data_IF_821967469282
#
_entry.id   IF_821967469282
#
_cell.length_a   1.000
_cell.length_b   1.000
_cell.length_c   1.000
_cell.angle_alpha   90.00
_cell.angle_beta   90.00
_cell.angle_gamma   90.00
#
_symmetry.space_group_name_H-M   'P 1'
#
loop_
_entity.id
_entity.type
_entity.pdbx_description
1 polymer ?
#
# COMPACT_ATOMS: atom_id res chain seq x y z
N UNK A 1 -14.44 -9.44 10.84
CA UNK A 1 -13.04 -10.10 10.73
C UNK A 1 -12.41 -9.04 9.55
N UNK A 2 -12.70 -8.75 8.02
CA UNK A 2 -11.90 -8.33 7.65
C UNK A 2 -10.89 -6.63 8.16
N UNK A 3 -11.57 -5.97 8.95
CA UNK A 3 -10.98 -4.52 9.66
C UNK A 3 -10.37 -5.56 11.08
N UNK A 4 -10.36 -6.58 10.85
CA UNK A 4 -9.37 -7.05 11.71
C UNK A 4 -7.88 -7.24 11.60
N UNK A 5 -8.11 -7.65 10.40
CA UNK A 5 -6.92 -8.45 9.45
C UNK A 5 -6.15 -7.10 8.79
N UNK A 6 -7.06 -6.29 8.26
CA UNK A 6 -6.47 -4.59 8.23
C UNK A 6 -5.38 -4.10 9.04
N UNK A 7 -5.53 -4.02 10.66
CA UNK A 7 -5.24 -3.91 12.00
C UNK A 7 -3.80 -4.55 12.02
N UNK A 8 -4.08 -6.04 11.76
CA UNK A 8 -2.28 -6.48 11.27
C UNK A 8 -1.77 -6.48 9.97
N UNK A 9 -2.15 -5.07 9.38
CA UNK A 9 -1.72 -4.71 8.13
C UNK A 9 -1.32 -5.75 6.82
N UNK A 10 -2.78 -7.02 7.16
CA UNK A 10 -2.97 -7.63 6.02
C UNK A 10 -4.20 -7.47 4.62
N UNK A 11 -3.77 -6.81 3.65
CA UNK A 11 -5.03 -6.82 3.19
C UNK A 11 -5.75 -7.77 3.01
N UNK A 12 -7.09 -7.46 2.55
CA UNK A 12 -7.88 -8.27 2.70
C UNK A 12 -9.20 -7.68 1.97
N UNK A 13 -10.18 -8.54 0.78
CA UNK A 13 -11.91 -8.23 -0.03
C UNK A 13 -12.35 -8.83 0.96
N UNK A 14 -13.55 -8.13 0.49
CA UNK A 14 -14.63 -9.14 0.93
C UNK A 14 -15.63 -9.36 -0.32
N UNK A 15 -15.57 -10.77 -0.27
CA UNK A 15 -16.50 -11.51 -1.44
C UNK A 15 -17.71 -11.78 -0.97
N UNK A 16 -18.73 -11.86 -1.73
CA UNK A 16 -20.03 -12.57 -1.55
C UNK A 16 -20.51 -13.14 -2.79
N UNK A 17 -20.69 -14.08 -2.17
CA UNK A 17 -21.54 -15.38 -3.80
C UNK A 17 -23.05 -15.87 -3.26
N UNK A 18 -23.82 -15.56 -3.67
CA UNK A 18 -25.08 -15.87 -3.71
C UNK A 18 -25.27 -17.27 -4.66
N UNK A 19 -25.91 -18.24 -4.21
CA UNK A 19 -26.42 -19.74 -4.58
C UNK A 19 -28.40 -19.56 -4.79
N UNK A 20 -28.67 -19.48 -5.99
CA UNK A 20 -30.51 -19.89 -5.46
C UNK A 20 -30.41 -21.40 -6.21
N UNK A 21 -30.84 -21.93 -5.10
CA UNK A 21 -31.46 -23.51 -5.44
C UNK A 21 -33.04 -23.53 -5.22
N UNK A 22 -33.58 -24.85 -5.26
CA UNK A 22 -34.93 -24.87 -4.67
C UNK A 22 -35.60 -25.25 -3.56
N UNK A 23 -34.42 -24.53 -2.79
CA UNK A 23 -34.38 -24.04 -1.39
C UNK A 23 -34.81 -22.94 -1.09
N UNK A 24 -34.52 -21.59 -1.59
CA UNK A 24 -33.93 -20.53 -1.87
C UNK A 24 -32.87 -20.02 -2.23
N UNK A 25 -32.21 -18.45 -1.90
CA UNK A 25 -31.24 -18.33 -2.01
C UNK A 25 -30.49 -17.92 -0.82
N UNK A 26 -29.03 -19.25 -1.19
CA UNK A 26 -27.95 -19.10 0.27
C UNK A 26 -26.94 -17.85 -0.20
N UNK A 27 -26.45 -16.56 0.74
CA UNK A 27 -25.78 -15.84 0.77
C UNK A 27 -24.55 -16.60 1.58
N UNK A 28 -23.05 -16.68 0.62
CA UNK A 28 -21.70 -17.12 1.71
C UNK A 28 -20.88 -15.49 1.30
N UNK A 29 -20.52 -15.17 2.14
CA UNK A 29 -19.74 -13.59 2.30
C UNK A 29 -18.02 -14.47 3.04
N UNK A 30 -17.64 -14.14 1.70
CA UNK A 30 -16.03 -14.46 1.94
C UNK A 30 -15.16 -13.80 2.19
N UNK A 31 -14.14 -13.66 3.15
CA UNK A 31 -12.88 -12.53 2.69
C UNK A 31 -12.08 -13.17 2.57
N UNK A 32 -11.51 -12.38 1.29
CA UNK A 32 -10.21 -13.32 0.44
C UNK A 32 -8.74 -12.23 1.03
N UNK A 33 -7.80 -12.88 1.21
CA UNK A 33 -6.25 -12.41 1.63
C UNK A 33 -5.64 -12.57 0.49
N UNK A 34 -5.12 -12.00 -0.39
CA UNK A 34 -4.06 -12.01 -1.69
C UNK A 34 -3.02 -11.36 -1.58
N UNK A 35 -1.50 -11.76 -2.22
CA UNK A 35 -0.02 -11.30 -2.17
C UNK A 35 0.67 -12.52 -0.97
N UNK A 36 1.41 -12.73 -1.87
CA UNK A 36 2.66 -13.19 -0.29
C UNK A 36 2.39 -12.85 0.63
N UNK A 37 3.47 -11.76 0.58
CA UNK A 37 3.64 -11.35 2.06
C UNK A 37 2.17 -10.73 2.97
N UNK A 38 0.81 -10.81 2.44
CA UNK A 38 -0.28 -10.86 3.39
C UNK A 38 -0.73 -11.75 4.16
N UNK A 39 -0.19 -13.16 3.43
CA UNK A 39 -0.40 -14.21 3.28
C UNK A 39 0.64 -14.47 4.40
N UNK A 40 1.82 -14.35 4.29
CA UNK A 40 2.95 -14.53 4.97
C UNK A 40 2.74 -13.75 6.54
N UNK A 41 2.06 -12.84 6.43
CA UNK A 41 1.51 -11.69 7.89
C UNK A 41 0.40 -12.53 8.74
N UNK A 42 -0.66 -13.27 7.61
CA UNK A 42 -1.44 -14.05 8.25
C UNK A 42 -1.09 -15.17 9.03
N UNK A 43 -0.56 -15.58 8.10
CA UNK A 43 0.06 -17.19 8.80
C UNK A 43 0.99 -16.86 10.40
N UNK A 44 1.99 -15.90 10.14
CA UNK A 44 2.81 -15.43 11.11
C UNK A 44 1.34 -14.91 12.75
N UNK A 45 1.15 -14.47 11.92
CA UNK A 45 0.29 -13.26 13.11
C UNK A 45 -1.28 -13.93 13.82
N UNK A 46 -1.71 -14.67 13.17
CA UNK A 46 -3.23 -14.83 13.24
C UNK A 46 -3.01 -17.17 12.88
N UNK A 47 -2.36 -17.05 12.02
CA UNK A 47 -2.18 -18.64 11.50
C UNK A 47 -3.45 -19.43 11.92
N UNK A 48 -3.78 -21.26 11.77
CA UNK A 48 -4.29 -22.08 12.23
C UNK A 48 -4.35 -22.44 13.02
N UNK A 49 -4.97 -23.05 14.37
CA UNK A 49 -4.47 -24.26 15.05
C UNK A 49 -4.55 -26.02 14.44
N UNK A 50 -5.80 -25.70 13.35
CA UNK A 50 -5.63 -27.05 12.99
C UNK A 50 -4.72 -27.48 11.97
N UNK A 51 -4.00 -28.55 11.93
CA UNK A 51 -3.01 -29.08 11.50
C UNK A 51 -2.80 -29.26 10.08
N UNK A 52 -3.66 -29.36 9.40
CA UNK A 52 -4.00 -29.77 7.88
C UNK A 52 -4.05 -28.43 7.33
N UNK A 53 -4.84 -27.12 8.10
CA UNK A 53 -4.75 -26.13 8.12
C UNK A 53 -3.32 -24.89 7.45
N UNK A 54 -2.13 -25.80 9.00
CA UNK A 54 -1.34 -25.56 9.04
C UNK A 54 -0.04 -25.71 8.47
N UNK A 55 -0.31 -27.16 7.29
CA UNK A 55 0.38 -27.68 6.41
C UNK A 55 -0.07 -26.98 5.34
N UNK A 56 -1.10 -26.52 4.94
CA UNK A 56 -1.20 -25.95 4.18
C UNK A 56 -1.02 -24.66 3.44
N UNK A 57 -0.42 -23.84 4.54
CA UNK A 57 -0.18 -22.61 4.62
C UNK A 57 1.49 -23.07 4.38
N UNK A 58 1.95 -23.88 5.17
CA UNK A 58 3.16 -24.20 5.19
C UNK A 58 3.92 -24.13 3.65
N UNK A 59 3.38 -24.98 2.81
CA UNK A 59 3.11 -25.12 1.46
C UNK A 59 3.16 -24.19 0.81
N UNK A 60 1.66 -23.48 0.65
CA UNK A 60 1.80 -22.24 0.37
C UNK A 60 3.05 -21.12 0.28
N UNK A 61 3.70 -21.28 1.44
CA UNK A 61 4.86 -19.91 1.82
C UNK A 61 5.92 -20.71 1.31
N UNK A 62 6.08 -22.40 1.48
CA UNK A 62 7.47 -22.94 0.85
C UNK A 62 7.49 -22.75 -0.91
N UNK A 63 6.21 -22.90 -1.47
CA UNK A 63 6.17 -22.96 -3.49
C UNK A 63 6.30 -21.70 -4.00
N UNK A 64 7.67 -21.65 -4.57
CA UNK A 64 7.91 -21.08 -5.56
C UNK A 64 6.84 -20.15 -6.55
N UNK A 65 5.64 -21.13 -7.01
CA UNK A 65 4.71 -20.48 -7.79
C UNK A 65 4.06 -19.18 -7.50
N UNK A 66 4.12 -18.63 -6.28
CA UNK A 66 3.63 -17.33 -5.43
C UNK A 66 4.56 -16.15 -5.76
N UNK A 67 5.46 -16.43 -5.71
CA UNK A 67 6.42 -15.57 -6.07
C UNK A 67 6.35 -14.58 -6.74
N UNK A 68 5.19 -14.22 -7.21
CA UNK A 68 4.94 -13.03 -7.96
C UNK A 68 5.32 -11.53 -7.01
N UNK A 69 6.62 -11.03 -7.71
CA UNK A 69 7.46 -10.31 -6.73
C UNK A 69 6.73 -8.48 -7.31
N UNK A 70 5.58 -9.08 -8.08
CA UNK A 70 4.71 -7.68 -8.13
C UNK A 70 4.17 -7.06 -6.64
N UNK A 71 5.52 -6.20 -5.79
CA UNK A 71 4.81 -5.66 -4.61
C UNK A 71 3.19 -4.72 -5.30
N UNK A 72 2.45 -5.62 -4.33
CA UNK A 72 0.83 -5.02 -4.81
C UNK A 72 0.74 -3.72 -5.01
N UNK A 73 0.07 -2.76 -5.51
CA UNK A 73 0.01 -1.44 -5.51
C UNK A 73 -0.59 -0.53 -4.17
N UNK A 74 -1.16 -1.50 -3.24
CA UNK A 74 -1.20 -1.14 -1.75
C UNK A 74 -0.14 -1.38 -0.88
N UNK A 75 1.46 -1.40 -1.28
CA UNK A 75 2.54 -1.85 -0.59
C UNK A 75 3.55 -0.65 -1.41
N UNK A 76 3.21 0.17 -2.02
CA UNK A 76 3.58 1.05 -2.70
C UNK A 76 3.58 2.31 -1.57
N UNK A 77 4.82 2.89 -1.36
CA UNK A 77 4.67 4.35 -1.38
C UNK A 77 3.93 5.70 -1.76
N UNK A 78 3.38 6.68 -0.54
CA UNK A 78 2.74 7.61 -1.18
C UNK A 78 3.70 8.05 -2.75
N UNK A 79 3.32 9.34 -3.72
CA UNK A 79 4.36 9.37 -4.58
C UNK A 79 4.60 10.58 -4.01
N UNK A 80 4.33 11.73 -3.04
CA UNK A 80 5.71 12.61 -2.73
C UNK A 80 6.36 11.90 -2.14
N UNK A 81 6.49 10.65 -1.42
CA UNK A 81 7.93 9.81 -1.10
C UNK A 81 9.12 10.36 -1.80
N UNK A 82 8.76 10.72 -3.27
CA UNK A 82 9.98 10.82 -3.96
C UNK A 82 10.47 11.88 -3.96
N UNK A 83 9.87 13.14 -3.45
CA UNK A 83 9.99 14.38 -3.40
C UNK A 83 11.05 14.19 -1.66
N UNK A 84 10.72 13.80 -0.72
CA UNK A 84 10.99 13.51 0.09
C UNK A 84 12.50 12.66 0.03
N UNK A 85 12.70 11.70 -0.38
CA UNK A 85 13.34 11.12 -0.71
C UNK A 85 14.58 12.00 -1.60
N UNK A 86 14.40 13.18 -2.59
CA UNK A 86 15.21 13.93 -2.97
C UNK A 86 15.43 14.67 -2.42
N UNK A 87 14.97 15.32 -1.66
CA UNK A 87 15.19 16.21 -0.49
C UNK A 87 16.34 15.86 0.57
N UNK A 88 16.14 14.40 1.27
CA UNK A 88 17.26 13.79 1.90
C UNK A 88 18.68 13.74 1.69
N UNK A 89 18.33 13.22 0.26
CA UNK A 89 19.41 12.80 -0.82
C UNK A 89 20.88 14.13 -1.41
N UNK A 90 19.84 14.90 -1.35
CA UNK A 90 20.40 16.47 -1.65
C UNK A 90 21.49 16.90 -0.75
N UNK A 91 20.27 16.80 1.01
CA UNK A 91 20.91 17.90 2.22
C UNK A 91 22.10 16.76 2.78
N UNK A 92 22.25 15.44 2.25
CA UNK A 92 23.24 14.57 2.52
C UNK A 92 24.31 14.45 1.71
N UNK A 93 24.24 15.02 0.34
CA UNK A 93 25.28 15.34 -0.38
C UNK A 93 25.18 13.80 -1.17
N UNK A 94 24.28 13.34 -1.15
CA UNK A 94 24.26 11.84 -1.84
C UNK A 94 24.20 11.82 -3.52
N UNK A 95 24.80 11.00 -4.17
CA UNK A 95 25.00 10.63 -5.33
C UNK A 95 23.12 9.43 -5.58
N UNK A 96 22.72 9.99 -7.11
CA UNK A 96 21.60 9.11 -7.43
C UNK A 96 22.77 7.36 -6.89
N UNK A 97 23.28 7.11 -7.43
CA UNK A 97 23.92 5.77 -7.42
C UNK A 97 23.93 5.30 -6.26
N UNK A 98 24.17 5.90 -5.01
CA UNK A 98 24.37 5.63 -4.00
C UNK A 98 22.99 5.32 -3.04
N UNK A 99 21.83 5.40 -3.60
CA UNK A 99 20.64 4.61 -3.47
C UNK A 99 20.22 3.49 -4.50
N UNK A 100 21.03 3.15 -5.65
CA UNK A 100 20.48 2.42 -6.73
C UNK A 100 20.72 2.62 -7.87
N UNK A 101 19.91 2.13 -8.54
CA UNK A 101 19.89 2.58 -10.26
C UNK A 101 19.92 3.82 -10.51
N UNK A 102 20.31 4.87 -11.28
CA UNK A 102 20.32 6.31 -11.09
C UNK A 102 18.70 6.73 -12.15
N UNK A 103 18.75 5.81 -12.99
CA UNK A 103 17.44 6.05 -14.08
C UNK A 103 15.91 5.69 -13.14
N UNK A 104 16.08 4.57 -12.38
CA UNK A 104 14.88 4.51 -11.74
C UNK A 104 14.71 5.09 -10.37
N UNK A 105 16.32 5.77 -9.61
CA UNK A 105 16.09 6.73 -8.55
C UNK A 105 15.51 8.09 -9.04
N UNK A 106 15.70 8.37 -10.54
CA UNK A 106 15.53 9.67 -10.96
C UNK A 106 14.29 9.66 -11.57
N UNK A 107 13.36 8.56 -11.66
CA UNK A 107 12.48 8.27 -12.22
C UNK A 107 11.36 8.76 -10.79
N UNK A 108 11.43 8.10 -9.48
CA UNK A 108 11.19 8.14 -8.29
C UNK A 108 11.09 9.47 -8.04
N UNK A 109 12.33 10.10 -8.04
CA UNK A 109 12.77 11.72 -7.53
C UNK A 109 11.96 12.56 -8.49
N UNK A 110 11.42 12.36 -9.96
CA UNK A 110 10.64 13.32 -10.55
C UNK A 110 8.79 12.50 -10.40
N UNK A 111 8.87 12.07 -9.50
CA UNK A 111 6.99 11.43 -9.33
C UNK A 111 6.74 10.95 -10.00
N UNK A 112 7.76 10.18 -11.50
CA UNK A 112 7.16 9.27 -12.37
C UNK A 112 7.12 7.84 -11.75
N UNK A 113 7.25 7.36 -11.22
CA UNK A 113 6.99 5.99 -10.64
C UNK A 113 7.28 6.60 -9.32
N UNK A 114 5.84 5.17 -8.31
CA UNK A 114 6.24 5.12 -7.15
C UNK A 114 6.72 4.02 -6.89
N UNK A 115 7.72 4.24 -6.09
CA UNK A 115 8.55 3.23 -4.96
C UNK A 115 7.57 1.98 -4.13
N UNK A 116 8.01 0.97 -3.52
CA UNK A 116 7.85 -0.04 -2.60
C UNK A 116 7.98 1.03 -1.37
N UNK A 117 6.75 0.32 -0.16
CA UNK A 117 7.39 0.58 0.88
C UNK A 117 8.80 0.05 1.79
N UNK A 118 9.33 -1.18 1.34
CA UNK A 118 10.33 -1.88 1.79
C UNK A 118 11.84 -0.65 1.09
N UNK A 119 11.21 -0.41 -0.18
CA UNK A 119 12.28 0.23 -0.71
C UNK A 119 12.34 1.72 -0.11
N UNK A 120 11.38 2.23 0.49
CA UNK A 120 11.98 3.53 1.25
C UNK A 120 12.76 3.45 2.82
N UNK A 121 12.36 1.93 3.10
CA UNK A 121 12.96 1.23 4.65
C UNK A 121 14.27 1.62 4.31
N UNK A 122 14.84 1.16 3.44
CA UNK A 122 16.35 1.11 3.14
C UNK A 122 16.79 2.14 2.24
N UNK A 123 15.97 2.89 1.97
CA UNK A 123 16.63 4.65 1.68
C UNK A 123 16.75 5.13 2.70
N UNK A 124 15.48 5.01 4.42
CA UNK A 124 15.75 5.46 5.04
C UNK A 124 17.01 5.33 5.97
N UNK A 125 17.16 3.71 5.76
CA UNK A 125 18.57 2.89 6.26
C UNK A 125 19.92 3.35 6.11
N UNK A 126 19.83 4.14 4.38
CA UNK A 126 21.05 4.87 4.16
C UNK A 126 21.38 5.93 4.60
N UNK A 127 20.07 6.86 4.57
CA UNK A 127 19.88 8.29 4.96
C UNK A 127 20.20 8.29 6.36
N UNK A 128 20.14 6.96 7.02
CA UNK A 128 20.89 7.09 8.99
C UNK A 128 22.64 7.09 8.93
N UNK A 129 22.57 6.11 7.74
CA UNK A 129 24.02 5.30 7.96
C UNK A 129 24.85 6.35 7.47
N UNK A 130 24.17 8.10 6.76
CA UNK A 130 24.88 9.15 6.27
C UNK A 130 24.54 10.56 7.17
N UNK A 131 24.23 10.45 8.30
CA UNK A 131 23.89 11.25 9.42
C UNK A 131 22.41 11.94 9.47
N UNK A 132 21.48 11.12 9.09
CA UNK A 132 19.74 11.72 8.75
C UNK A 132 19.60 11.69 10.29
N UNK A 133 18.86 12.50 10.94
CA UNK A 133 18.42 12.39 12.47
C UNK A 133 17.42 12.91 11.97
N UNK A 134 16.32 13.24 13.08
CA UNK A 134 15.34 13.26 13.11
C UNK A 134 14.81 15.13 13.29
N UNK A 135 16.27 15.44 13.35
CA UNK A 135 16.21 17.19 13.39
C UNK A 135 15.86 17.62 11.74
N UNK A 136 16.36 16.78 10.36
CA UNK A 136 15.84 16.60 9.07
C UNK A 136 14.34 16.75 8.56
N UNK A 137 13.63 17.35 8.57
CA UNK A 137 12.30 17.38 8.36
C UNK A 137 11.54 16.21 7.80
N UNK A 138 12.51 16.69 6.44
CA UNK A 138 11.94 15.81 5.16
C UNK A 138 12.12 14.13 5.75
N UNK A 139 13.45 13.62 6.27
CA UNK A 139 13.84 12.61 7.04
C UNK A 139 12.55 12.32 7.93
N UNK A 140 12.44 12.69 8.49
CA UNK A 140 10.92 12.50 10.16
C UNK A 140 9.86 12.25 9.46
N UNK A 141 9.53 13.33 8.32
CA UNK A 141 8.10 13.13 7.09
C UNK A 141 8.59 11.40 6.57
N UNK A 142 9.13 11.44 6.11
CA UNK A 142 9.55 9.98 5.65
C UNK A 142 9.43 8.56 6.31
N UNK A 143 10.21 8.81 7.50
CA UNK A 143 9.98 7.70 8.94
C UNK A 143 8.79 8.22 8.94
N UNK A 144 7.83 9.01 9.51
CA UNK A 144 6.52 9.02 9.79
C UNK A 144 5.53 8.40 8.52
N UNK A 145 5.77 8.55 7.20
CA UNK A 145 5.31 7.88 6.25
C UNK A 145 6.00 6.31 6.86
N UNK A 146 6.83 5.91 6.46
CA UNK A 146 7.20 4.30 6.60
C UNK A 146 6.33 3.70 8.18
N UNK A 147 6.45 3.92 9.38
CA UNK A 147 5.65 4.05 10.31
C UNK A 147 3.81 3.85 10.31
N UNK A 148 3.18 4.51 9.09
CA UNK A 148 2.45 4.83 9.38
C UNK A 148 1.35 3.66 8.64
N UNK A 149 0.18 3.92 9.52
CA UNK A 149 -1.02 2.89 8.84
C UNK A 149 -1.41 3.38 7.39
N UNK A 150 -1.01 3.64 6.75
CA UNK A 150 -1.60 3.94 5.30
C UNK A 150 -1.51 2.69 4.21
N UNK A 151 -2.64 2.35 3.71
CA UNK A 151 -3.00 1.68 2.57
C UNK A 151 -3.32 2.93 1.10
N UNK A 152 -2.72 2.93 0.58
CA UNK A 152 -3.12 3.54 -1.07
C UNK A 152 -4.65 2.41 -1.25
N UNK A 153 -5.58 3.06 -1.26
CA UNK A 153 -6.52 2.60 -1.65
C UNK A 153 -7.32 3.18 -3.44
N UNK A 154 -7.00 2.41 -4.49
CA UNK A 154 -8.07 3.24 -5.78
C UNK A 154 -8.93 4.15 -5.42
N UNK A 155 -9.49 5.03 -5.50
CA UNK A 155 -10.38 6.10 -5.34
C UNK A 155 -10.86 6.26 -6.70
N UNK A 156 -12.49 5.95 -6.80
CA UNK A 156 -13.08 6.10 -8.22
C UNK A 156 -13.90 7.72 -8.01
N UNK A 157 -13.46 8.28 -8.50
CA UNK A 157 -14.32 9.94 -8.65
C UNK A 157 -15.26 9.53 -9.15
N UNK A 158 -16.37 9.90 -8.73
CA UNK A 158 -17.61 10.16 -9.63
C UNK A 158 -17.76 11.38 -9.44
N UNK A 159 -17.98 12.01 -10.48
CA UNK A 159 -18.48 13.90 -10.65
C UNK A 159 -20.40 13.51 -10.59
N UNK A 160 -20.94 13.98 -9.48
CA UNK A 160 -22.31 13.99 -9.74
C UNK A 160 -23.11 15.44 -9.60
N UNK A 161 -23.51 15.85 -11.26
CA UNK A 161 -24.28 17.53 -10.93
C UNK A 161 -25.38 17.45 -9.94
N UNK A 162 -25.77 18.31 -9.18
CA UNK A 162 -26.59 18.19 -8.94
C UNK A 162 -27.24 19.79 -8.56
N UNK A 163 -28.18 20.74 -9.84
CA UNK A 163 -28.80 21.78 -9.11
C UNK A 163 -27.81 23.04 -9.02
N UNK A 164 -27.09 23.31 -10.29
CA UNK A 164 -26.12 24.04 -10.63
C UNK A 164 -24.69 24.43 -9.81
N UNK A 165 -24.59 23.63 -8.55
CA UNK A 165 -23.17 23.39 -7.99
C UNK A 165 -22.70 21.66 -7.60
N UNK A 166 -21.38 21.38 -8.48
CA UNK A 166 -20.46 20.27 -8.86
C UNK A 166 -20.63 19.44 -7.34
N UNK A 167 -21.05 18.58 -6.76
CA UNK A 167 -21.10 17.68 -5.70
C UNK A 167 -20.14 16.27 -6.16
N UNK A 168 -18.55 16.33 -6.08
CA UNK A 168 -17.63 15.30 -6.11
C UNK A 168 -17.81 14.21 -5.09
N UNK A 169 -18.54 13.01 -5.27
CA UNK A 169 -18.78 12.09 -4.71
C UNK A 169 -17.16 10.81 -4.93
N UNK A 170 -16.60 11.03 -3.77
CA UNK A 170 -15.77 9.98 -4.10
C UNK A 170 -16.20 8.93 -3.39
N UNK A 171 -16.52 7.39 -4.38
CA UNK A 171 -16.40 6.22 -4.40
C UNK A 171 -15.49 5.35 -3.93
N UNK A 172 -14.77 5.27 -2.93
CA UNK A 172 -14.15 4.47 -2.31
C UNK A 172 -14.41 2.52 -2.47
N UNK A 173 -13.77 2.16 -3.28
CA UNK A 173 -13.85 0.66 -3.80
C UNK A 173 -13.97 0.41 -2.67
N UNK A 174 -13.06 0.34 -1.45
CA UNK A 174 -13.42 -0.41 -0.64
C UNK A 174 -13.96 0.80 0.23
N UNK A 175 -14.94 0.01 1.46
CA UNK A 175 -15.72 1.06 2.31
C UNK A 175 -14.07 0.73 3.48
N UNK A 176 -13.67 1.77 3.79
CA UNK A 176 -13.59 2.48 4.95
C UNK A 176 -12.92 3.98 4.87
N UNK A 177 -13.20 5.22 5.65
CA UNK A 177 -12.37 6.25 6.48
C UNK A 177 -11.64 5.85 7.30
N UNK A 178 -10.38 5.68 7.35
CA UNK A 178 -9.42 5.97 8.90
C UNK A 178 -8.55 7.02 8.79
N UNK A 179 -8.48 7.75 9.66
CA UNK A 179 -7.67 8.47 10.25
C UNK A 179 -7.10 9.90 9.23
N UNK A 180 -7.16 11.19 9.50
CA UNK A 180 -6.51 12.05 9.03
C UNK A 180 -5.04 12.25 7.46
N UNK A 181 -5.73 12.74 6.52
CA UNK A 181 -4.95 12.90 5.75
C UNK A 181 -4.93 12.61 4.03
N UNK A 182 -6.39 12.74 3.73
CA UNK A 182 -6.50 12.25 1.77
C UNK A 182 -5.62 13.13 1.61
N UNK A 183 -4.35 12.39 1.28
CA UNK A 183 -3.01 13.25 -0.02
C UNK A 183 -3.97 12.78 -1.36
N UNK A 184 -5.00 14.05 -1.90
CA UNK A 184 -5.07 13.83 -3.06
C UNK A 184 -4.06 14.23 -4.13
N UNK A 185 -3.58 13.36 -5.03
CA UNK A 185 -2.76 13.81 -5.98
C UNK A 185 -3.29 14.70 -7.09
N UNK A 186 -3.87 15.72 -7.01
CA UNK A 186 -4.44 16.70 -8.07
C UNK A 186 -2.77 17.17 -8.87
N UNK A 187 -2.24 16.35 -9.35
CA UNK A 187 -1.57 16.51 -10.85
C UNK A 187 -1.93 15.54 -12.17
N UNK A 188 -3.10 15.81 -12.88
CA UNK A 188 -3.69 16.00 -13.82
C UNK A 188 -4.24 17.23 -14.42
N UNK A 189 -3.50 17.93 -14.73
CA UNK A 189 -3.93 18.98 -15.00
C UNK A 189 -4.91 18.54 -16.56
N UNK A 190 -5.62 18.35 -16.85
CA UNK A 190 -6.16 18.11 -18.07
C UNK A 190 -6.21 19.49 -19.00
N UNK A 191 -4.88 19.04 -20.07
CA UNK A 191 -4.39 19.99 -20.65
C UNK A 191 -5.34 19.13 -21.95
N UNK A 192 -6.43 20.13 -22.36
CA UNK A 192 -7.27 20.72 -23.58
C UNK A 192 -8.05 19.37 -23.72
#
# INVERSE_FOLDING_TARGET
>A
MQLLLKRFRINSSLDYRSSSGSKGTSNVYGIHIYGRKDIERFVTNIGSDHSTKRIRFQKILTENKYKSSTTSNRERAPLISGSLIRANRIHLGLKQNDLGKPSTISSIENLKRRTSMDNVKDYLDIFEKYGATEKLLEFKQLKKLVSGEYTLDELKIKKEEIQSNYMIRYEIKNKLITGNGLIIDTDKSDNI
#
